data_IF_297250303540
#
_entry.id   IF_297250303540
#
_cell.length_a   1.000
_cell.length_b   1.000
_cell.length_c   1.000
_cell.angle_alpha   90.00
_cell.angle_beta   90.00
_cell.angle_gamma   90.00
#
_symmetry.space_group_name_H-M   'P 1'
#
loop_
_entity.id
_entity.type
_entity.pdbx_description
1 polymer ?
#
# COMPACT_ATOMS: atom_id res chain seq x y z
N UNK A 1 -6.57 -19.56 2.27
CA UNK A 1 -7.64 -18.01 1.85
C UNK A 1 -7.96 -18.10 3.05
N UNK A 2 -8.50 -16.83 3.29
CA UNK A 2 -9.25 -15.76 4.40
C UNK A 2 -10.51 -16.19 4.30
N UNK A 3 -11.23 -16.36 5.47
CA UNK A 3 -12.87 -16.63 6.03
C UNK A 3 -13.47 -15.63 5.98
N UNK A 4 -12.58 -14.39 5.80
CA UNK A 4 -13.30 -12.50 5.95
C UNK A 4 -13.53 -12.22 4.65
N UNK A 5 -14.53 -11.83 4.34
CA UNK A 5 -15.34 -11.07 3.20
C UNK A 5 -15.46 -9.72 3.59
N UNK A 6 -15.65 -9.13 2.76
CA UNK A 6 -16.48 -7.39 2.80
C UNK A 6 -17.81 -7.54 3.41
N UNK A 7 -18.84 -8.79 3.33
CA UNK A 7 -20.06 -9.06 4.45
C UNK A 7 -19.58 -9.13 5.69
N UNK A 8 -18.67 -10.15 5.98
CA UNK A 8 -18.51 -10.21 7.35
C UNK A 8 -17.84 -8.96 7.81
N UNK A 9 -17.22 -8.22 7.04
CA UNK A 9 -16.19 -7.14 7.66
C UNK A 9 -17.40 -5.67 7.98
N UNK A 10 -18.34 -5.90 7.05
CA UNK A 10 -19.89 -5.27 7.15
C UNK A 10 -20.63 -5.52 8.33
N UNK A 11 -20.87 -6.55 8.60
CA UNK A 11 -21.43 -6.88 9.89
C UNK A 11 -20.89 -6.52 10.76
N UNK A 12 -18.98 -6.86 11.04
CA UNK A 12 -18.70 -6.22 12.34
C UNK A 12 -18.41 -4.56 12.24
N UNK A 13 -19.07 -3.83 10.82
CA UNK A 13 -18.67 -1.79 11.46
C UNK A 13 -20.49 -2.13 12.20
N UNK A 14 -21.20 -2.38 11.40
CA UNK A 14 -22.53 -2.48 12.18
C UNK A 14 -22.38 -2.87 13.64
N UNK A 15 -22.17 -3.58 13.94
CA UNK A 15 -22.22 -4.21 15.23
C UNK A 15 -21.13 -3.28 16.07
N UNK A 16 -20.20 -2.60 15.97
CA UNK A 16 -19.19 -1.66 16.76
C UNK A 16 -19.49 -0.49 16.50
N UNK A 17 -20.44 0.59 15.45
CA UNK A 17 -21.27 1.87 15.50
C UNK A 17 -22.31 1.49 16.82
N UNK A 18 -23.48 0.11 16.67
CA UNK A 18 -23.96 -0.10 17.62
C UNK A 18 -23.84 -0.13 18.96
N UNK A 19 -22.45 -0.33 19.36
CA UNK A 19 -21.84 -0.84 21.09
C UNK A 19 -21.43 0.62 21.28
N UNK A 20 -20.50 1.56 20.35
CA UNK A 20 -20.03 2.29 20.23
C UNK A 20 -20.51 3.90 19.87
N UNK A 21 -20.81 3.91 19.18
CA UNK A 21 -21.82 5.42 18.95
C UNK A 21 -20.55 5.87 17.95
N UNK A 22 -19.66 5.49 17.67
CA UNK A 22 -18.32 6.77 16.62
C UNK A 22 -17.84 5.33 16.11
N UNK A 23 -17.98 6.06 14.80
CA UNK A 23 -17.39 5.17 13.83
C UNK A 23 -16.06 5.06 13.78
N UNK A 24 -15.33 3.67 13.39
CA UNK A 24 -14.68 2.60 13.40
C UNK A 24 -13.48 3.41 12.15
N UNK A 25 -12.07 3.06 12.42
CA UNK A 25 -11.18 3.24 10.74
C UNK A 25 -10.95 1.52 11.00
N UNK A 26 -11.44 1.13 9.48
CA UNK A 26 -10.99 0.16 8.97
C UNK A 26 -9.63 -0.38 8.23
N UNK A 27 -8.97 -0.81 8.88
CA UNK A 27 -7.81 -1.34 8.21
C UNK A 27 -8.28 -2.87 7.66
N UNK A 28 -7.46 -2.96 6.61
CA UNK A 28 -7.44 -4.57 6.08
C UNK A 28 -5.65 -4.82 5.65
N UNK A 29 -5.35 -5.49 6.00
CA UNK A 29 -3.90 -6.17 5.81
C UNK A 29 -3.93 -7.66 5.21
N UNK A 30 -4.28 -8.10 4.17
CA UNK A 30 -3.81 -7.58 3.30
C UNK A 30 -5.25 -7.41 2.10
N UNK A 31 -5.55 -6.81 1.11
CA UNK A 31 -6.41 -6.85 0.09
C UNK A 31 -6.32 -8.28 -0.77
N UNK A 32 -5.67 -8.69 -0.76
CA UNK A 32 -5.52 -10.23 -1.98
C UNK A 32 -6.30 -11.55 -0.80
N UNK A 33 -5.87 -11.44 0.31
CA UNK A 33 -6.39 -12.47 1.46
C UNK A 33 -7.51 -12.69 1.68
N UNK A 34 -8.78 -11.76 1.30
CA UNK A 34 -9.87 -11.13 1.53
C UNK A 34 -10.94 -12.33 0.93
N UNK A 35 -11.97 -12.87 1.30
CA UNK A 35 -12.60 -14.27 1.05
C UNK A 35 -13.22 -13.50 -0.78
N UNK A 36 -12.79 -14.38 -1.01
CA UNK A 36 -13.50 -14.35 -2.99
C UNK A 36 -15.35 -13.77 -2.93
N UNK A 37 -15.42 -12.39 -3.34
CA UNK A 37 -17.07 -12.16 -3.29
C UNK A 37 -17.71 -13.82 -4.25
N UNK A 38 -17.40 -13.77 -5.05
CA UNK A 38 -17.92 -15.14 -5.43
C UNK A 38 -16.85 -16.16 -6.63
N UNK A 39 -17.45 -17.54 -6.17
CA UNK A 39 -16.25 -18.37 -6.25
C UNK A 39 -16.30 -18.52 -8.18
N UNK A 40 -17.35 -18.08 -8.78
CA UNK A 40 -17.39 -18.06 -10.33
C UNK A 40 -16.32 -16.72 -11.04
N UNK A 41 -16.05 -15.42 -10.21
CA UNK A 41 -14.90 -15.02 -10.87
C UNK A 41 -13.61 -15.50 -10.13
N UNK A 42 -12.76 -14.82 -11.43
CA UNK A 42 -11.49 -15.04 -11.43
C UNK A 42 -10.86 -14.38 -9.96
N UNK A 43 -9.80 -14.33 -9.75
CA UNK A 43 -9.03 -13.94 -8.72
C UNK A 43 -9.06 -11.99 -8.44
N UNK A 44 -8.63 -11.78 -9.61
CA UNK A 44 -8.83 -10.63 -10.06
C UNK A 44 -10.04 -9.66 -10.05
N UNK A 45 -11.33 -10.41 -10.69
CA UNK A 45 -12.64 -10.25 -10.83
C UNK A 45 -13.11 -9.73 -9.30
N UNK A 46 -12.72 -10.75 -8.44
CA UNK A 46 -12.92 -10.62 -6.78
C UNK A 46 -12.52 -9.97 -6.18
N UNK A 47 -10.87 -9.80 -6.45
CA UNK A 47 -10.42 -8.11 -5.92
C UNK A 47 -11.22 -6.89 -6.10
N UNK A 48 -11.50 -7.08 -7.70
CA UNK A 48 -11.94 -5.89 -8.27
C UNK A 48 -13.22 -5.45 -7.66
N UNK A 49 -14.41 -6.31 -7.20
CA UNK A 49 -15.23 -6.23 -6.43
C UNK A 49 -15.31 -5.75 -5.16
N UNK A 50 -14.35 -6.51 -4.58
CA UNK A 50 -13.99 -6.19 -2.62
C UNK A 50 -13.53 -5.00 -3.07
N UNK A 51 -12.97 -4.03 -3.78
CA UNK A 51 -12.49 -3.15 -3.74
C UNK A 51 -13.61 -1.90 -3.82
N UNK A 52 -14.62 -2.42 -5.02
CA UNK A 52 -15.60 -1.73 -4.98
C UNK A 52 -16.65 -1.58 -3.72
N UNK A 53 -16.59 -2.16 -3.18
CA UNK A 53 -18.22 -3.03 -2.26
C UNK A 53 -16.95 -2.20 -0.65
N UNK A 54 -15.74 -2.15 -0.59
CA UNK A 54 -15.39 -1.39 0.54
C UNK A 54 -15.19 0.02 0.47
N UNK A 55 -15.05 0.91 -0.91
CA UNK A 55 -15.47 1.67 -1.36
C UNK A 55 -17.07 2.61 -1.40
N UNK A 56 -17.69 1.80 -1.07
CA UNK A 56 -19.60 1.28 -0.79
C UNK A 56 -19.44 1.61 0.68
N UNK A 57 -18.72 0.67 1.17
CA UNK A 57 -18.94 1.43 2.70
C UNK A 57 -18.07 2.28 3.49
N UNK A 58 -17.27 2.58 3.12
CA UNK A 58 -16.23 3.88 3.24
C UNK A 58 -17.40 4.99 3.48
N UNK A 59 -17.97 4.65 2.19
CA UNK A 59 -19.16 6.47 1.67
C UNK A 59 -20.16 5.98 2.45
N UNK A 60 -20.92 5.00 2.48
CA UNK A 60 -22.20 4.58 3.01
C UNK A 60 -21.92 4.71 4.49
N UNK A 61 -21.13 4.48 5.34
CA UNK A 61 -21.21 4.75 6.75
C UNK A 61 -20.11 5.57 6.99
N UNK A 62 -19.55 6.36 5.98
CA UNK A 62 -18.71 7.78 6.32
C UNK A 62 -17.39 7.44 6.84
N UNK A 63 -17.08 6.28 6.90
CA UNK A 63 -15.87 5.66 7.39
C UNK A 63 -14.38 5.44 7.11
N UNK A 64 -13.47 6.22 7.43
CA UNK A 64 -12.37 5.79 6.92
C UNK A 64 -11.82 4.46 6.43
N UNK A 65 -11.87 3.67 5.23
CA UNK A 65 -11.23 2.06 5.14
C UNK A 65 -9.80 2.41 4.68
N UNK A 66 -8.52 2.04 4.87
CA UNK A 66 -7.13 1.80 4.73
C UNK A 66 -7.14 0.26 3.92
N UNK A 67 -6.50 0.38 3.00
CA UNK A 67 -6.52 -1.25 2.15
C UNK A 67 -5.26 -1.20 2.26
N UNK A 68 -4.26 -2.15 2.60
CA UNK A 68 -2.90 -2.85 2.25
C UNK A 68 -2.80 -3.75 0.91
N UNK A 69 -2.63 -3.29 -0.33
CA UNK A 69 -2.02 -4.06 -1.02
C UNK A 69 -0.58 -4.16 -1.50
N UNK A 70 -0.46 -5.71 -1.89
CA UNK A 70 0.79 -6.29 -2.54
C UNK A 70 1.14 -5.27 -4.16
N UNK A 71 2.60 -5.16 -3.91
CA UNK A 71 2.96 -4.61 -5.63
C UNK A 71 2.88 -5.92 -6.37
N UNK A 72 2.34 -5.64 -7.76
CA UNK A 72 3.41 -6.84 -8.76
C UNK A 72 4.62 -7.42 -8.55
N UNK A 73 4.78 -8.32 -8.91
CA UNK A 73 6.54 -9.06 -9.32
C UNK A 73 7.27 -7.87 -10.21
N UNK A 74 6.68 -7.90 -11.04
CA UNK A 74 7.51 -7.13 -12.23
C UNK A 74 7.87 -5.91 -11.65
N UNK A 75 7.17 -4.97 -10.79
CA UNK A 75 8.00 -3.73 -10.05
C UNK A 75 8.00 -3.73 -9.30
N UNK A 76 8.72 -4.98 -8.48
CA UNK A 76 9.54 -4.86 -7.38
C UNK A 76 11.20 -3.91 -7.92
N UNK A 77 11.53 -4.33 -9.42
CA UNK A 77 12.78 -2.94 -10.00
C UNK A 77 12.05 -1.66 -10.08
N UNK A 78 11.42 -1.63 -10.73
CA UNK A 78 10.43 0.04 -10.77
C UNK A 78 10.11 1.22 -10.21
N UNK A 79 10.11 1.86 -9.88
CA UNK A 79 10.06 3.47 -9.15
C UNK A 79 8.31 2.69 -8.96
N UNK A 80 8.08 2.96 -7.62
CA UNK A 80 6.58 2.59 -7.60
C UNK A 80 5.62 4.00 -8.33
N UNK A 81 4.15 3.44 -8.45
CA UNK A 81 3.79 4.40 -9.42
C UNK A 81 2.04 3.71 -9.08
N UNK A 82 1.22 4.64 -10.19
CA UNK A 82 -0.20 3.94 -10.06
C UNK A 82 -0.19 2.45 -10.52
N UNK A 83 0.57 2.39 -11.60
CA UNK A 83 0.60 1.00 -12.20
C UNK A 83 0.97 -0.10 -11.62
N UNK A 84 2.11 -0.35 -10.45
CA UNK A 84 2.57 -1.02 -9.51
C UNK A 84 1.46 -1.93 -8.48
N UNK A 85 0.22 -0.83 -8.32
CA UNK A 85 -1.30 -1.92 -8.17
C UNK A 85 -1.61 -2.48 -8.64
N UNK A 86 -1.38 -3.82 -8.84
CA UNK A 86 -1.09 -4.62 -10.60
C UNK A 86 -2.33 -5.78 -9.76
N UNK A 87 -3.24 -5.49 -10.87
CA UNK A 87 -4.65 -6.85 -11.00
C UNK A 87 -5.73 -5.74 -11.04
N UNK A 88 -6.14 -4.80 -10.52
CA UNK A 88 -7.16 -4.14 -10.69
C UNK A 88 -7.15 -2.75 -10.65
N UNK A 89 -7.09 -2.09 -12.08
CA UNK A 89 -7.70 -0.72 -12.14
C UNK A 89 -8.31 -0.21 -11.40
N UNK A 90 -8.96 -1.04 -10.63
CA UNK A 90 -10.14 -0.69 -9.80
C UNK A 90 -9.27 -0.15 -8.57
N UNK A 91 -8.31 -0.25 -8.34
CA UNK A 91 -7.90 -0.04 -6.61
C UNK A 91 -7.36 2.17 -6.85
N UNK A 92 -6.64 2.22 -8.05
CA UNK A 92 -6.30 3.25 -8.57
C UNK A 92 -7.36 4.00 -8.92
N UNK A 93 -8.64 3.82 -8.83
CA UNK A 93 -10.15 4.52 -9.55
C UNK A 93 -10.60 4.54 -8.28
N UNK A 94 -11.03 3.91 -7.60
CA UNK A 94 -11.94 3.36 -6.44
C UNK A 94 -10.97 4.64 -5.15
N UNK A 95 -9.88 4.51 -4.66
CA UNK A 95 -9.61 5.13 -3.90
C UNK A 95 -9.16 6.75 -3.83
N UNK A 96 -9.51 7.35 -2.72
CA UNK A 96 -9.07 8.86 -3.07
C UNK A 96 -7.85 9.38 -2.73
N UNK A 97 -7.15 8.29 -1.97
CA UNK A 97 -5.96 8.31 -1.48
C UNK A 97 -4.75 7.30 -2.08
N UNK A 98 -3.82 7.38 -2.67
CA UNK A 98 -3.12 6.17 -2.97
C UNK A 98 -1.77 6.77 -2.78
N UNK A 99 -1.21 5.43 -2.21
CA UNK A 99 0.55 5.80 -1.35
C UNK A 99 1.17 4.61 -1.68
N UNK A 100 2.23 4.76 -2.63
CA UNK A 100 3.44 3.74 -2.98
C UNK A 100 4.58 3.93 -1.92
N UNK A 101 4.59 2.68 -1.31
CA UNK A 101 6.24 2.54 -0.53
C UNK A 101 7.03 1.92 -1.51
N UNK A 102 8.52 2.96 -0.88
CA UNK A 102 9.91 2.30 -1.86
C UNK A 102 11.34 2.75 -1.14
N UNK A 103 12.16 2.32 -1.09
CA UNK A 103 13.51 2.76 -0.23
C UNK A 103 13.72 3.91 -1.24
N UNK A 104 14.22 4.76 -0.79
CA UNK A 104 14.72 6.24 -0.81
C UNK A 104 15.24 5.79 -2.32
N UNK A 105 15.95 6.57 -3.44
CA UNK A 105 16.66 6.43 -4.32
C UNK A 105 16.47 5.40 -5.29
N UNK A 106 15.41 5.01 -5.09
CA UNK A 106 14.60 4.35 -6.20
C UNK A 106 13.96 4.66 -7.90
N UNK A 107 14.22 6.14 -7.52
CA UNK A 107 13.64 6.84 -8.33
C UNK A 107 14.15 6.64 -9.43
N UNK A 108 13.99 7.00 -11.01
CA UNK A 108 14.38 6.93 -12.26
C UNK A 108 15.74 8.62 -11.98
N UNK A 109 17.16 8.68 -13.06
CA UNK A 109 17.82 9.58 -12.58
C UNK A 109 17.29 9.91 -13.79
N UNK A 110 17.41 11.40 -14.17
CA UNK A 110 17.72 12.27 -15.30
C UNK A 110 18.79 11.60 -15.93
N UNK A 111 18.82 11.11 -17.51
CA UNK A 111 19.51 10.85 -18.28
C UNK A 111 19.99 9.58 -17.90
N UNK A 112 19.78 8.45 -16.77
CA UNK A 112 20.20 7.38 -16.17
C UNK A 112 19.82 6.25 -17.45
N UNK A 113 20.90 5.75 -18.10
CA UNK A 113 21.07 4.34 -18.75
C UNK A 113 20.40 3.18 -18.15
N UNK A 114 19.82 2.26 -18.55
CA UNK A 114 19.28 1.28 -17.83
C UNK A 114 20.10 0.59 -17.29
N UNK A 115 21.14 0.11 -17.94
CA UNK A 115 22.56 -0.50 -17.40
C UNK A 115 22.94 0.21 -15.67
N UNK A 116 22.86 1.40 -15.82
CA UNK A 116 23.41 1.98 -14.53
C UNK A 116 22.27 2.34 -13.38
N UNK A 117 21.38 2.31 -14.16
CA UNK A 117 20.08 1.87 -12.93
C UNK A 117 20.35 0.76 -12.47
N UNK A 118 20.49 0.16 -12.95
CA UNK A 118 20.12 -1.61 -12.45
C UNK A 118 21.27 -1.48 -11.70
N UNK A 119 22.75 -0.87 -11.62
CA UNK A 119 23.60 -1.16 -11.08
C UNK A 119 23.57 -0.24 -9.82
N UNK A 120 22.96 0.90 -9.69
CA UNK A 120 22.70 2.00 -8.71
C UNK A 120 21.39 0.73 -7.33
N UNK A 121 20.67 0.16 -8.38
CA UNK A 121 19.49 -0.08 -7.43
C UNK A 121 20.56 -1.55 -6.78
N UNK A 122 21.05 -2.22 -7.72
CA UNK A 122 22.00 -3.54 -6.66
C UNK A 122 22.87 -2.83 -5.42
N UNK A 123 23.73 -1.99 -5.79
CA UNK A 123 24.30 -1.06 -4.70
C UNK A 123 23.58 -0.59 -3.46
N UNK A 124 21.75 -0.06 -4.06
CA UNK A 124 21.28 0.60 -2.80
C UNK A 124 20.71 -0.80 -1.76
N UNK A 125 20.61 -1.84 -2.45
CA UNK A 125 19.99 -3.27 -1.86
C UNK A 125 20.90 -3.70 -1.10
N UNK A 126 22.41 -3.88 -1.60
CA UNK A 126 23.08 -4.20 -0.73
C UNK A 126 23.76 -3.37 0.39
N UNK A 127 23.99 -1.84 0.39
CA UNK A 127 23.28 -1.00 1.47
C UNK A 127 22.50 -1.06 2.52
N UNK A 128 21.54 -1.55 1.90
CA UNK A 128 20.11 -1.60 2.78
C UNK A 128 20.26 -3.05 3.74
N UNK A 129 20.66 -3.73 3.39
CA UNK A 129 20.82 -5.24 4.03
C UNK A 129 22.09 -5.22 4.99
N UNK A 130 23.08 -4.34 4.66
CA UNK A 130 24.37 -4.27 5.68
C UNK A 130 23.91 -2.92 6.67
N UNK A 131 23.12 -2.15 6.55
CA UNK A 131 22.37 -1.17 7.64
C UNK A 131 21.53 -1.63 8.07
N UNK A 132 20.70 -3.35 7.38
CA UNK A 132 19.75 -3.84 8.47
C UNK A 132 20.40 -4.82 9.34
N UNK A 133 21.14 -5.61 9.04
CA UNK A 133 22.59 -6.13 9.36
C UNK A 133 23.41 -5.47 11.00
N UNK A 134 23.35 -4.23 10.45
CA UNK A 134 24.25 -3.48 11.65
C UNK A 134 22.90 -2.61 12.61
N UNK A 135 21.82 -2.75 12.80
CA UNK A 135 20.74 -2.46 13.16
C UNK A 135 20.87 -0.75 12.63
N UNK A 136 20.96 -0.16 11.91
CA UNK A 136 21.04 0.99 11.19
C UNK A 136 19.69 1.16 10.30
N UNK A 137 19.42 2.42 10.14
CA UNK A 137 18.19 2.69 9.75
C UNK A 137 18.23 2.39 8.03
N UNK A 138 17.28 1.79 7.56
CA UNK A 138 16.61 2.41 5.80
C UNK A 138 16.13 3.31 5.70
N UNK A 139 16.36 4.31 4.56
CA UNK A 139 15.37 5.30 4.39
C UNK A 139 14.50 4.79 3.39
N UNK A 140 12.79 4.81 3.81
CA UNK A 140 11.83 4.19 3.47
C UNK A 140 11.26 6.16 3.08
N UNK A 141 10.70 5.83 1.35
CA UNK A 141 9.80 6.92 0.94
C UNK A 141 8.42 6.32 0.83
N UNK A 142 7.46 7.54 1.42
CA UNK A 142 6.23 7.50 0.87
C UNK A 142 5.92 8.39 0.02
N UNK A 143 5.30 7.80 -1.28
CA UNK A 143 4.87 8.61 -1.95
C UNK A 143 3.67 8.28 -2.46
N UNK A 144 2.73 9.94 -1.77
CA UNK A 144 1.34 10.03 -2.74
C UNK A 144 1.36 9.88 -3.90
N UNK A 145 0.91 9.29 -4.41
CA UNK A 145 0.45 8.73 -6.10
C UNK A 145 -0.97 8.96 -6.71
N UNK A 146 -1.73 9.39 -5.55
CA UNK A 146 -3.40 10.36 -5.73
C UNK A 146 -3.38 10.66 -4.39
N UNK A 147 -4.00 12.08 -4.61
CA UNK A 147 -4.87 12.47 -3.28
C UNK A 147 -5.93 13.51 -4.17
N UNK A 148 -7.02 12.65 -3.28
CA UNK A 148 -8.44 13.49 -4.50
C UNK A 148 -8.45 14.63 -3.92
N UNK A 149 -7.93 15.16 -3.04
CA UNK A 149 -8.74 16.91 -1.88
C UNK A 149 -7.45 17.22 -1.07
N UNK A 150 -5.84 17.11 -1.73
CA UNK A 150 -5.11 18.00 -1.56
C UNK A 150 -3.85 17.22 -2.64
N UNK A 151 -2.32 17.91 -2.31
CA UNK A 151 -1.43 17.83 -2.83
C UNK A 151 -0.86 15.77 -3.02
N UNK A 152 -0.44 15.92 -3.99
CA UNK A 152 0.89 14.65 -4.34
C UNK A 152 2.51 15.25 -3.80
N UNK A 153 3.05 14.47 -3.47
CA UNK A 153 4.35 14.55 -2.32
C UNK A 153 5.00 13.60 -2.46
N UNK A 154 5.84 13.32 -1.86
CA UNK A 154 6.63 12.52 -0.55
C UNK A 154 7.06 12.66 0.58
N UNK A 155 6.88 11.40 1.68
CA UNK A 155 7.78 11.53 2.51
C UNK A 155 8.51 10.76 3.12
N UNK A 156 9.69 10.68 3.59
CA UNK A 156 10.49 9.86 4.10
C UNK A 156 10.76 9.56 5.46
N UNK A 157 10.87 8.31 6.21
CA UNK A 157 11.05 7.66 7.16
C UNK A 157 12.05 6.98 7.47
N UNK A 158 12.79 6.93 8.11
CA UNK A 158 14.03 5.56 8.96
C UNK A 158 13.40 4.75 9.46
N UNK A 159 13.73 3.47 8.59
CA UNK A 159 12.92 2.10 8.96
C UNK A 159 14.05 1.41 9.73
N UNK A 160 13.64 1.39 11.19
CA UNK A 160 14.66 -0.10 11.83
C UNK A 160 14.23 -1.09 11.55
N UNK A 161 14.93 -2.31 10.48
CA UNK A 161 13.96 -3.57 10.03
C UNK A 161 14.34 -4.56 11.63
N UNK A 162 15.58 -4.53 12.30
CA UNK A 162 15.61 -5.85 13.12
C UNK A 162 14.88 -5.13 13.98
N UNK A 163 13.84 -3.88 14.50
CA UNK A 163 13.35 -3.68 15.65
C UNK A 163 11.55 -3.56 14.78
N UNK A 164 11.10 -3.38 13.83
CA UNK A 164 10.10 -3.42 13.39
C UNK A 164 9.45 -1.93 13.71
N UNK A 165 10.76 -1.09 13.27
CA UNK A 165 10.36 0.58 14.55
C UNK A 165 10.40 1.58 13.13
N UNK A 166 9.65 2.43 13.02
CA UNK A 166 9.50 4.06 12.33
C UNK A 166 10.26 4.90 12.96
N UNK A 167 10.59 5.61 12.74
CA UNK A 167 10.70 7.57 12.70
C UNK A 167 11.21 8.15 11.94
N UNK A 168 10.29 9.26 11.79
CA UNK A 168 10.47 10.22 10.97
C UNK A 168 11.71 10.90 10.87
N UNK A 169 12.38 10.88 9.45
CA UNK A 169 13.13 11.61 8.67
C UNK A 169 13.34 12.69 8.99
N UNK A 170 14.23 13.51 9.98
CA UNK A 170 14.45 14.85 9.72
C UNK A 170 15.75 15.59 8.90
N UNK A 171 15.88 14.53 7.58
CA UNK A 171 17.06 15.06 6.92
C UNK A 171 18.15 15.99 7.36
N UNK A 172 19.73 15.34 7.16
CA UNK A 172 20.88 15.84 7.64
C UNK A 172 21.30 16.18 5.83
#
# INVERSE_FOLDING_TARGET
MGDVGVKQIKDKILQYIDHKETPPVVIIDYLQILAPYSEKMTDKQNTDKNVLELKRLSRDFQIPVIGISSFNRENYKTPVSMASFKESGTIEYSCDILIGMQYAGWDYQEKEKESDRLLRLHFIRQEMDKRAKNGEPQIIQLKILKNRNGARGSVCFEFFPRFNYFRAYTGE
#
